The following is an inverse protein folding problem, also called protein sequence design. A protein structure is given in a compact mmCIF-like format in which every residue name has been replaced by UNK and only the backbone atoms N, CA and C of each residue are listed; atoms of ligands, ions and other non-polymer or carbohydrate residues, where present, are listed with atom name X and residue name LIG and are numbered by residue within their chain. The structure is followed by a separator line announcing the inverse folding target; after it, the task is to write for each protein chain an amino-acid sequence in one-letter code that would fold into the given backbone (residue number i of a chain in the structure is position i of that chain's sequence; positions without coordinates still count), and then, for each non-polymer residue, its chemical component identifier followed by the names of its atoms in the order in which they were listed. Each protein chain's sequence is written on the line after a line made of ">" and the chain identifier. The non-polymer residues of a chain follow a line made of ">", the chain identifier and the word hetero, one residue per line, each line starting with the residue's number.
data_IF_810543912947
#
_entry.id   IF_810543912947
#
_cell.length_a   1.000
_cell.length_b   1.000
_cell.length_c   1.000
_cell.angle_alpha   90.00
_cell.angle_beta   90.00
_cell.angle_gamma   90.00
#
_symmetry.space_group_name_H-M   'P 1'
#
loop_
_entity.id
_entity.type
_entity.pdbx_description
1 polymer ?
#
# COMPACT_ATOMS: atom_id res chain seq x y z
N UNK A 1 45.31 24.35 41.15
CA UNK A 1 44.32 23.81 40.64
C UNK A 1 43.72 22.72 42.12
N UNK A 2 42.74 22.45 42.94
CA UNK A 2 42.89 21.38 44.05
C UNK A 2 42.18 20.52 43.22
N UNK A 3 42.70 19.44 43.54
CA UNK A 3 42.26 17.99 43.12
C UNK A 3 40.40 17.95 42.90
N UNK A 4 40.30 17.98 43.83
CA UNK A 4 38.59 18.62 44.07
C UNK A 4 38.13 19.12 43.27
N UNK A 5 38.49 20.05 42.64
CA UNK A 5 37.46 20.93 41.43
C UNK A 5 38.03 20.41 39.93
N UNK A 6 39.39 19.32 40.00
CA UNK A 6 39.39 18.65 38.42
C UNK A 6 38.12 17.19 38.51
N UNK A 7 38.09 16.35 39.95
CA UNK A 7 36.82 15.43 39.64
C UNK A 7 35.92 16.32 39.59
N UNK A 8 35.77 17.50 40.46
CA UNK A 8 33.72 17.62 39.26
C UNK A 8 34.29 18.13 38.13
N UNK A 9 34.98 18.62 37.72
CA UNK A 9 35.17 18.98 36.23
C UNK A 9 34.88 17.43 35.58
N UNK A 10 35.65 16.27 36.08
CA UNK A 10 35.25 14.71 35.13
C UNK A 10 34.04 14.31 35.18
N UNK A 11 33.41 14.71 36.62
CA UNK A 11 32.18 14.38 36.94
C UNK A 11 31.22 14.74 35.88
N UNK A 12 31.10 16.74 35.80
CA UNK A 12 30.37 17.01 34.62
C UNK A 12 30.32 16.87 33.54
N UNK A 13 31.50 16.39 32.62
CA UNK A 13 31.91 15.82 31.26
C UNK A 13 31.47 14.32 31.21
N UNK A 14 31.24 13.56 32.88
CA UNK A 14 30.91 12.35 32.48
C UNK A 14 28.93 12.04 31.71
N UNK A 15 28.82 12.77 32.23
CA UNK A 15 27.07 13.31 32.39
C UNK A 15 26.39 13.92 31.17
N UNK A 16 27.30 14.06 29.96
CA UNK A 16 27.12 14.78 28.89
C UNK A 16 27.10 13.27 27.82
N UNK A 17 27.59 12.51 27.95
CA UNK A 17 27.37 11.07 27.53
C UNK A 17 26.84 9.89 27.50
N UNK A 18 25.55 10.40 28.32
CA UNK A 18 24.29 9.71 27.93
C UNK A 18 24.06 9.44 26.63
N UNK A 19 24.81 8.67 26.14
CA UNK A 19 24.58 8.25 24.28
C UNK A 19 23.12 7.88 24.56
N UNK A 20 22.14 8.13 23.48
CA UNK A 20 21.08 8.12 23.46
C UNK A 20 20.55 7.19 22.45
N UNK A 21 20.49 5.54 23.03
CA UNK A 21 20.17 4.93 22.69
C UNK A 21 19.14 4.79 22.38
N UNK A 22 18.31 4.39 21.43
CA UNK A 22 16.83 3.99 21.34
C UNK A 22 16.67 3.16 22.46
N UNK A 23 14.75 3.36 22.86
CA UNK A 23 14.89 2.44 23.61
C UNK A 23 14.74 0.95 22.89
N UNK A 24 15.27 0.41 23.88
CA UNK A 24 15.09 -1.34 22.90
C UNK A 24 14.22 -1.87 22.23
N UNK A 25 12.76 -1.56 22.78
CA UNK A 25 11.22 -2.05 22.88
C UNK A 25 11.04 -1.15 21.04
N UNK A 26 11.60 0.27 21.60
CA UNK A 26 11.38 1.23 19.99
C UNK A 26 12.13 0.25 18.62
N UNK A 27 13.91 0.09 19.03
CA UNK A 27 14.26 -0.54 18.07
C UNK A 27 13.69 -2.19 17.41
N UNK A 28 13.17 -2.70 18.78
CA UNK A 28 12.53 -4.06 18.33
C UNK A 28 11.55 -3.84 17.48
N UNK A 29 10.33 -2.78 17.73
CA UNK A 29 9.49 -2.93 17.17
C UNK A 29 9.79 -2.44 15.41
N UNK A 30 10.88 -1.23 15.28
CA UNK A 30 10.62 -0.56 14.15
C UNK A 30 11.35 -2.02 13.34
N UNK A 31 11.61 -3.39 13.61
CA UNK A 31 12.55 -4.37 12.94
C UNK A 31 11.68 -5.23 12.44
N UNK A 32 10.32 -5.14 13.19
CA UNK A 32 9.65 -6.01 13.14
C UNK A 32 8.24 -5.48 12.19
N UNK A 33 7.65 -4.44 12.15
CA UNK A 33 6.75 -3.38 11.64
C UNK A 33 6.79 -3.97 10.28
N UNK A 34 6.99 -4.33 9.42
CA UNK A 34 6.74 -4.82 7.94
C UNK A 34 6.26 -6.00 8.08
N UNK A 35 7.05 -7.01 8.51
CA UNK A 35 6.92 -8.66 8.90
C UNK A 35 6.13 -9.15 9.60
N UNK A 36 6.15 -8.44 10.97
CA UNK A 36 5.31 -8.79 11.86
C UNK A 36 4.69 -7.71 12.92
N UNK A 37 3.45 -6.99 12.44
CA UNK A 37 3.00 -6.01 12.46
C UNK A 37 2.04 -5.96 13.74
N UNK A 38 1.74 -7.03 14.35
CA UNK A 38 1.08 -7.65 15.69
C UNK A 38 1.72 -7.53 16.92
N UNK A 39 3.56 -8.25 16.32
CA UNK A 39 4.72 -8.02 17.13
C UNK A 39 4.91 -6.94 17.71
N UNK A 40 5.33 -6.02 16.67
CA UNK A 40 5.47 -4.61 16.79
C UNK A 40 4.51 -3.75 17.53
N UNK A 41 3.18 -4.15 17.05
CA UNK A 41 2.41 -3.65 18.26
C UNK A 41 2.65 -3.89 19.56
N UNK A 42 2.69 -4.63 19.91
CA UNK A 42 3.35 -5.60 21.23
C UNK A 42 4.23 -4.95 22.07
N UNK A 43 5.45 -4.75 21.11
CA UNK A 43 6.76 -4.05 21.76
C UNK A 43 6.53 -3.12 21.89
N UNK A 44 5.79 -2.00 21.00
CA UNK A 44 5.25 -0.53 21.24
C UNK A 44 4.43 -0.39 22.33
N UNK A 45 3.46 -0.82 22.78
CA UNK A 45 2.28 -1.18 24.18
C UNK A 45 2.89 -1.51 25.11
N UNK A 46 4.63 -2.30 25.25
CA UNK A 46 4.81 -2.66 26.32
C UNK A 46 6.27 -1.73 26.86
N UNK A 47 6.11 -0.31 26.20
CA UNK A 47 6.79 0.93 26.68
C UNK A 47 5.51 2.16 27.21
N UNK A 48 6.74 2.15 28.65
CA UNK A 48 5.10 2.61 29.79
C UNK A 48 5.93 4.22 29.99
N UNK A 49 5.21 4.72 29.78
CA UNK A 49 5.11 6.74 29.18
C UNK A 49 6.47 6.68 28.28
N UNK A 50 5.45 6.64 26.82
CA UNK A 50 6.42 7.22 26.04
C UNK A 50 6.46 8.57 25.58
N UNK A 51 5.81 9.35 26.14
CA UNK A 51 5.46 10.69 26.45
C UNK A 51 7.23 11.32 27.11
N UNK A 52 7.45 10.44 27.85
CA UNK A 52 8.85 11.08 28.34
C UNK A 52 10.17 10.44 27.71
N UNK A 53 10.09 10.03 26.80
CA UNK A 53 10.98 9.85 25.35
C UNK A 53 11.75 11.18 25.57
N UNK A 54 13.15 11.16 24.81
CA UNK A 54 13.16 11.99 23.77
C UNK A 54 12.22 12.31 22.37
N UNK A 55 12.31 13.80 22.09
CA UNK A 55 10.61 14.62 21.38
C UNK A 55 11.18 13.54 20.06
N UNK A 56 12.05 13.47 19.30
CA UNK A 56 12.50 12.29 18.46
C UNK A 56 11.83 11.08 18.70
N UNK A 57 12.31 10.40 19.47
CA UNK A 57 12.01 8.86 20.48
C UNK A 57 9.90 8.73 20.29
N UNK A 58 9.74 9.93 20.68
CA UNK A 58 8.61 10.10 20.77
C UNK A 58 7.67 9.72 19.39
N UNK A 59 8.37 10.80 18.88
CA UNK A 59 7.73 11.02 17.18
C UNK A 59 8.12 9.97 16.52
N UNK A 60 9.11 9.46 16.72
CA UNK A 60 9.07 7.88 16.04
C UNK A 60 8.48 6.76 16.88
N UNK A 61 7.95 6.82 17.90
CA UNK A 61 7.18 5.58 18.57
C UNK A 61 5.69 6.06 18.18
N UNK A 62 5.43 7.46 17.99
CA UNK A 62 3.89 7.44 17.34
C UNK A 62 3.48 7.44 16.14
N UNK A 63 4.81 7.57 14.86
CA UNK A 63 5.00 6.85 14.05
C UNK A 63 4.69 5.38 13.52
N UNK A 64 5.50 4.55 14.34
CA UNK A 64 5.53 3.31 14.36
C UNK A 64 4.08 2.17 14.51
N UNK A 65 3.39 3.22 15.86
CA UNK A 65 2.11 2.97 16.48
C UNK A 65 1.23 3.00 14.86
N UNK A 66 1.55 4.01 14.09
CA UNK A 66 0.33 3.82 13.36
C UNK A 66 1.06 3.36 12.37
N UNK A 67 2.03 2.86 11.83
CA UNK A 67 2.85 1.97 10.70
C UNK A 67 1.89 0.77 11.18
N UNK A 68 2.07 0.19 12.24
CA UNK A 68 1.61 -1.06 12.70
C UNK A 68 0.12 -1.21 12.95
N UNK A 69 -0.46 -0.04 12.88
CA UNK A 69 -2.28 -0.46 13.01
C UNK A 69 -2.54 -0.19 11.48
N UNK A 70 -1.87 0.50 10.62
CA UNK A 70 -2.06 0.39 9.39
C UNK A 70 -1.70 -1.00 8.55
N UNK A 71 -0.37 -1.71 8.88
CA UNK A 71 -0.20 -2.67 8.10
C UNK A 71 -0.98 -3.90 8.94
N UNK A 72 -2.29 -3.78 10.47
CA UNK A 72 -2.78 -4.99 10.48
C UNK A 72 -4.57 -4.36 10.15
N UNK A 73 -4.30 -3.52 9.26
CA UNK A 73 -5.62 -3.07 8.56
C UNK A 73 -6.50 -1.95 9.33
N UNK A 74 -6.22 -1.71 10.18
CA UNK A 74 -6.71 -1.01 10.89
C UNK A 74 -7.07 0.84 10.40
N UNK A 75 -7.85 1.62 10.60
CA UNK A 75 -8.37 2.72 10.44
C UNK A 75 -7.19 3.25 11.30
N UNK A 76 -6.74 4.75 10.24
CA UNK A 76 -6.00 5.84 11.30
C UNK A 76 -6.58 7.22 11.50
N UNK A 77 -7.48 7.37 11.15
CA UNK A 77 -8.95 8.49 11.03
C UNK A 77 -8.57 8.83 12.83
N UNK A 78 -8.74 7.46 13.62
CA UNK A 78 -9.63 8.25 14.95
C UNK A 78 -7.91 8.48 15.87
N UNK A 79 -7.03 8.25 15.11
CA UNK A 79 -5.70 8.39 16.21
C UNK A 79 -4.81 9.81 15.73
N UNK A 80 -4.81 10.15 16.94
CA UNK A 80 -3.65 11.42 16.90
C UNK A 80 -2.26 11.62 16.39
N UNK A 81 -1.74 10.15 16.23
CA UNK A 81 -0.10 9.54 16.54
C UNK A 81 0.73 9.89 15.10
N UNK A 82 -0.25 9.81 14.46
CA UNK A 82 0.49 10.30 13.15
C UNK A 82 0.54 11.68 12.95
N UNK A 83 -0.34 12.40 13.64
CA UNK A 83 0.06 13.92 13.54
C UNK A 83 1.15 14.85 14.37
N UNK A 84 1.35 13.86 15.71
CA UNK A 84 2.48 13.96 16.51
C UNK A 84 3.71 13.51 16.19
N UNK A 85 3.73 12.65 15.33
CA UNK A 85 5.08 12.70 14.64
C UNK A 85 5.19 13.51 13.69
N UNK A 86 4.03 14.22 12.36
CA UNK A 86 4.05 15.11 11.77
C UNK A 86 4.35 16.20 12.47
N UNK A 87 4.68 16.66 13.30
CA UNK A 87 4.47 18.22 14.10
C UNK A 87 6.43 17.59 14.16
N UNK A 88 6.57 16.64 14.51
CA UNK A 88 8.41 16.70 14.38
C UNK A 88 8.69 16.53 13.12
N UNK A 89 8.89 15.87 12.42
CA UNK A 89 9.22 15.49 11.33
C UNK A 89 9.49 15.62 10.48
N UNK A 90 8.03 16.99 10.65
CA UNK A 90 8.06 18.06 8.98
C UNK A 90 8.67 19.42 9.24
N UNK A 91 9.14 19.27 10.71
CA UNK A 91 10.42 20.44 11.28
C UNK A 91 12.00 20.01 11.04
N UNK A 92 11.74 19.04 11.65
CA UNK A 92 13.54 18.00 11.76
C UNK A 92 13.31 17.01 10.49
N UNK A 93 13.90 17.32 9.59
CA UNK A 93 13.73 16.34 8.65
C UNK A 93 15.59 15.61 8.36
N UNK A 94 16.03 15.41 9.16
CA UNK A 94 17.62 14.83 9.27
C UNK A 94 17.65 13.74 9.08
N UNK A 95 16.12 13.07 9.65
CA UNK A 95 16.22 11.57 8.88
C UNK A 95 15.49 11.02 7.98
N UNK A 96 15.77 11.18 6.48
CA UNK A 96 15.05 11.05 5.37
C UNK A 96 13.57 10.26 5.16
N UNK A 97 14.34 8.79 6.27
CA UNK A 97 13.50 7.68 6.17
C UNK A 97 12.20 8.15 7.12
N UNK A 98 12.35 8.54 8.24
CA UNK A 98 11.20 8.88 9.43
C UNK A 98 10.13 9.94 8.67
N UNK A 99 11.19 11.17 8.02
CA UNK A 99 10.39 11.65 7.50
C UNK A 99 9.75 11.50 5.92
N UNK A 100 9.93 10.28 5.38
CA UNK A 100 9.10 10.12 4.06
C UNK A 100 7.89 8.98 4.97
N UNK A 101 8.07 8.28 5.10
CA UNK A 101 7.08 7.62 6.44
C UNK A 101 5.95 8.59 7.15
N UNK A 102 6.72 9.34 7.95
CA UNK A 102 5.84 10.51 8.17
C UNK A 102 4.63 11.24 7.30
N UNK A 103 5.15 11.31 5.67
CA UNK A 103 4.54 12.36 5.14
C UNK A 103 3.45 11.26 4.49
N UNK A 104 4.08 10.09 4.64
CA UNK A 104 3.58 8.81 3.61
C UNK A 104 2.02 8.43 4.47
N UNK A 105 1.93 8.33 5.62
CA UNK A 105 0.71 7.76 6.66
C UNK A 105 0.15 9.00 6.57
N UNK A 106 0.39 10.62 6.88
CA UNK A 106 -0.27 11.62 6.70
C UNK A 106 -1.07 11.81 5.49
N UNK A 107 -0.55 11.30 4.32
CA UNK A 107 -1.45 11.21 3.16
C UNK A 107 -2.71 10.10 3.30
N UNK A 108 -1.98 9.26 3.65
CA UNK A 108 -3.11 8.17 4.01
C UNK A 108 -4.57 8.09 4.55
N UNK A 109 -3.80 9.12 6.31
CA UNK A 109 -4.87 9.68 6.51
C UNK A 109 -5.59 10.64 5.79
N UNK A 110 -5.06 11.72 5.04
CA UNK A 110 -5.75 12.95 4.20
C UNK A 110 -6.76 11.76 3.09
N UNK A 111 -5.95 10.89 2.66
CA UNK A 111 -6.73 10.15 1.77
C UNK A 111 -8.43 9.50 2.52
N UNK A 112 -8.09 8.76 3.78
CA UNK A 112 -9.42 8.35 4.51
C UNK A 112 -10.07 9.44 4.50
N UNK A 113 -9.85 10.43 5.03
CA UNK A 113 -11.21 11.58 5.16
C UNK A 113 -11.57 12.41 3.80
N UNK A 114 -10.95 11.94 2.25
CA UNK A 114 -11.50 12.42 1.24
C UNK A 114 -10.85 13.58 0.90
N UNK A 115 -9.80 14.45 1.56
CA UNK A 115 -8.99 15.41 1.12
C UNK A 115 -7.85 15.02 0.07
N UNK A 116 -8.19 15.02 -1.28
CA UNK A 116 -7.32 13.82 -1.73
C UNK A 116 -6.37 15.27 -2.33
N UNK A 117 -6.94 16.65 -2.58
CA UNK A 117 -5.65 17.41 -2.88
C UNK A 117 -4.60 17.19 -1.94
N UNK A 118 -4.45 17.27 -0.26
CA UNK A 118 -3.93 17.18 0.22
C UNK A 118 -2.86 15.92 0.13
N UNK A 119 -3.65 14.83 0.29
CA UNK A 119 -2.88 13.79 0.27
C UNK A 119 -1.73 13.52 -0.95
N UNK A 120 -2.18 13.92 -2.04
CA UNK A 120 -1.34 13.94 -3.40
C UNK A 120 -0.46 14.92 -3.03
N UNK A 121 -0.53 16.20 -2.02
CA UNK A 121 0.67 16.83 -2.10
C UNK A 121 2.05 16.19 -1.09
N UNK A 122 1.25 15.52 0.12
CA UNK A 122 2.00 14.95 1.13
C UNK A 122 2.69 13.40 0.59
N UNK A 123 2.16 13.19 -0.57
CA UNK A 123 2.87 11.94 -1.13
C UNK A 123 3.73 12.32 -2.21
N UNK A 124 3.87 13.15 -2.56
CA UNK A 124 4.56 13.98 -3.60
C UNK A 124 5.93 14.26 -2.63
N UNK A 125 5.87 14.88 -1.49
CA UNK A 125 6.87 15.19 -0.21
C UNK A 125 7.60 13.97 0.19
N UNK A 126 6.57 12.49 0.48
CA UNK A 126 7.19 11.52 1.01
C UNK A 126 7.99 10.78 0.21
N UNK A 127 7.91 10.66 -1.21
CA UNK A 127 8.37 10.44 -2.43
C UNK A 127 9.88 10.85 -2.39
N UNK A 128 10.20 12.55 -2.33
CA UNK A 128 11.09 13.03 -2.33
C UNK A 128 11.99 12.45 -1.08
N UNK A 129 11.37 12.59 0.00
CA UNK A 129 12.07 11.66 1.30
C UNK A 129 12.50 10.60 1.28
N UNK A 130 11.78 9.65 0.29
CA UNK A 130 12.11 8.15 -0.11
C UNK A 130 12.87 8.23 -0.86
N UNK A 131 13.05 9.10 -2.03
CA UNK A 131 14.35 8.82 -2.71
C UNK A 131 15.56 9.05 -2.24
N UNK A 132 15.77 10.07 -1.36
CA UNK A 132 16.87 10.85 -1.05
C UNK A 132 17.10 9.45 0.38
N UNK A 133 16.05 8.33 0.97
CA UNK A 133 16.64 7.60 1.76
C UNK A 133 17.08 6.63 1.10
N UNK A 134 16.98 6.62 -0.07
CA UNK A 134 16.63 5.22 -1.35
C UNK A 134 16.05 4.12 -0.62
N UNK A 135 14.89 4.53 -0.13
CA UNK A 135 13.87 3.84 0.41
C UNK A 135 12.60 3.21 -0.77
N UNK A 136 13.06 2.90 -2.32
CA UNK A 136 12.83 2.35 -3.29
C UNK A 136 11.34 1.79 -3.26
N UNK A 137 10.96 0.73 -1.91
CA UNK A 137 10.06 0.12 -1.45
C UNK A 137 8.73 0.92 -1.30
N UNK A 138 9.02 1.91 -0.81
CA UNK A 138 8.25 2.98 -0.16
C UNK A 138 8.32 3.96 -1.12
N UNK A 139 8.71 4.28 -2.24
CA UNK A 139 8.91 5.15 -3.38
C UNK A 139 8.19 4.46 -3.86
N UNK A 140 7.90 2.99 -4.56
CA UNK A 140 6.86 2.34 -4.96
C UNK A 140 5.48 2.49 -4.54
N UNK A 141 5.06 2.28 -3.08
CA UNK A 141 3.98 2.04 -2.47
C UNK A 141 3.26 4.19 -2.62
N UNK A 142 4.22 4.59 -2.49
CA UNK A 142 3.66 6.14 -3.02
C UNK A 142 3.29 6.57 -4.19
N UNK A 143 3.91 5.93 -5.37
CA UNK A 143 4.04 5.46 -6.96
C UNK A 143 2.43 4.98 -7.26
N UNK A 144 2.17 3.78 -6.33
CA UNK A 144 0.85 3.09 -6.28
C UNK A 144 -0.46 4.35 -5.88
N UNK A 145 -0.17 4.66 -5.14
CA UNK A 145 -1.49 5.44 -4.62
C UNK A 145 -1.62 7.12 -5.36
N UNK A 146 -0.66 7.37 -5.76
CA UNK A 146 -0.49 8.80 -6.73
C UNK A 146 -1.43 7.92 -8.08
N UNK A 147 -1.09 7.52 -8.68
CA UNK A 147 -1.68 6.38 -9.53
C UNK A 147 -3.08 6.12 -9.54
N UNK A 148 -3.49 5.45 -7.89
CA UNK A 148 -5.14 5.60 -7.67
C UNK A 148 -5.68 6.82 -7.75
N UNK A 149 -4.89 8.09 -7.19
CA UNK A 149 -5.87 9.61 -6.93
C UNK A 149 -5.69 10.03 -8.44
N UNK A 150 -4.62 9.73 -9.70
CA UNK A 150 -4.69 10.24 -10.86
C UNK A 150 -5.98 9.79 -11.22
N UNK A 151 -5.81 8.36 -10.86
CA UNK A 151 -6.96 7.39 -11.86
C UNK A 151 -8.57 8.16 -11.42
N UNK A 152 -8.61 8.84 -10.35
CA UNK A 152 -10.10 9.20 -9.59
C UNK A 152 -10.15 10.30 -10.23
N UNK A 153 -9.23 10.97 -10.63
CA UNK A 153 -9.46 12.49 -10.87
C UNK A 153 -9.20 12.67 -12.56
N UNK A 154 -9.46 11.39 -13.35
CA UNK A 154 -8.99 11.71 -14.71
C UNK A 154 -8.00 12.61 -15.32
N UNK A 155 -6.40 11.94 -14.31
CA UNK A 155 -5.38 12.49 -14.90
C UNK A 155 -4.52 11.51 -15.55
N UNK A 156 -4.92 10.73 -16.69
CA UNK A 156 -4.41 9.57 -16.89
C UNK A 156 -3.31 9.80 -17.54
N UNK A 157 -2.60 10.81 -18.05
CA UNK A 157 -1.54 11.21 -18.59
C UNK A 157 -0.25 11.03 -17.09
N UNK A 158 -0.70 11.92 -15.93
CA UNK A 158 -0.10 11.80 -14.92
C UNK A 158 0.09 10.57 -14.39
N UNK A 159 -1.06 9.45 -14.48
CA UNK A 159 -1.12 7.70 -13.92
C UNK A 159 -0.28 6.89 -14.76
N UNK A 160 0.00 7.81 -16.11
CA UNK A 160 0.79 6.59 -16.70
C UNK A 160 2.58 7.14 -16.61
N UNK A 161 2.96 8.25 -16.45
CA UNK A 161 3.80 8.69 -15.79
C UNK A 161 4.42 8.59 -14.54
N UNK A 162 3.88 8.06 -14.21
CA UNK A 162 3.96 7.56 -12.23
C UNK A 162 4.18 6.01 -11.94
N UNK A 163 2.85 5.59 -13.34
CA UNK A 163 3.25 4.17 -12.97
C UNK A 163 4.22 3.27 -13.48
N UNK A 164 5.19 4.13 -14.76
CA UNK A 164 6.38 3.97 -15.11
C UNK A 164 7.39 4.46 -13.93
N UNK A 165 7.25 5.46 -13.44
CA UNK A 165 7.93 5.58 -12.20
C UNK A 165 7.75 4.53 -11.28
N UNK A 166 6.76 3.91 -10.58
CA UNK A 166 6.54 2.84 -9.53
C UNK A 166 7.20 1.68 -10.19
N UNK A 167 7.07 1.42 -11.66
CA UNK A 167 7.84 0.05 -12.15
C UNK A 167 9.10 0.41 -12.25
N UNK A 168 9.75 1.55 -12.01
CA UNK A 168 11.59 1.68 -11.96
C UNK A 168 12.02 1.65 -10.65
N UNK A 169 10.96 1.79 -9.57
CA UNK A 169 11.30 1.92 -7.84
C UNK A 169 11.26 0.28 -7.85
N UNK A 170 9.95 -0.05 -8.32
CA UNK A 170 9.71 -1.47 -7.96
C UNK A 170 10.77 -2.77 -8.59
N UNK A 171 11.53 -2.41 -9.91
CA UNK A 171 12.91 -3.19 -10.39
C UNK A 171 13.78 -3.01 -9.83
N UNK A 172 14.43 -1.49 -9.17
CA UNK A 172 15.13 -1.11 -8.52
C UNK A 172 15.22 -1.84 -6.97
N UNK A 173 14.11 -2.33 -6.25
CA UNK A 173 14.22 -2.68 -4.96
C UNK A 173 14.01 -4.29 -5.08
N UNK A 174 14.17 -5.08 -6.27
CA UNK A 174 13.54 -6.51 -6.70
C UNK A 174 12.86 -6.77 -5.51
N UNK A 175 12.11 -6.09 -5.46
CA UNK A 175 10.67 -6.49 -4.42
C UNK A 175 9.80 -7.28 -5.39
N UNK A 176 9.64 -8.93 -5.37
CA UNK A 176 8.11 -9.42 -5.93
C UNK A 176 7.38 -8.95 -6.32
N UNK A 177 6.79 -8.66 -5.23
CA UNK A 177 5.47 -8.23 -4.98
C UNK A 177 4.91 -6.54 -5.47
N UNK A 178 5.92 -5.96 -5.35
CA UNK A 178 5.82 -5.10 -5.78
C UNK A 178 6.16 -4.59 -7.48
N UNK A 179 6.90 -5.30 -7.70
CA UNK A 179 6.62 -5.77 -9.43
C UNK A 179 5.58 -5.97 -10.14
N UNK A 180 5.09 -7.06 -9.42
CA UNK A 180 3.41 -7.31 -9.71
C UNK A 180 2.66 -6.33 -9.66
N UNK A 181 2.46 -5.29 -8.55
CA UNK A 181 0.93 -4.49 -8.87
C UNK A 181 2.11 -2.92 -9.50
N UNK A 182 3.50 -3.12 -9.64
CA UNK A 182 3.80 -2.14 -10.69
C UNK A 182 3.61 -2.55 -12.15
N UNK A 183 3.52 -3.47 -13.10
CA UNK A 183 2.85 -4.48 -14.09
C UNK A 183 1.72 -4.34 -13.83
N UNK A 184 0.59 -4.47 -12.81
CA UNK A 184 -0.45 -3.93 -12.79
C UNK A 184 -1.50 -2.73 -13.06
N UNK A 185 -0.54 -1.72 -12.90
CA UNK A 185 -0.49 -0.34 -12.68
C UNK A 185 -0.52 0.30 -13.92
N UNK A 186 0.60 0.02 -14.96
CA UNK A 186 1.24 0.01 -15.88
C UNK A 186 -0.19 -0.46 -17.29
N UNK A 187 -0.36 -2.03 -16.96
CA UNK A 187 -1.49 -2.19 -16.97
C UNK A 187 -2.90 -1.22 -17.56
N UNK A 188 -3.18 -1.06 -16.47
CA UNK A 188 -4.58 -0.58 -16.17
C UNK A 188 -4.23 0.94 -16.33
N UNK A 189 -3.16 1.59 -16.68
CA UNK A 189 -2.84 2.93 -16.54
C UNK A 189 -2.97 2.82 -18.79
N UNK A 190 -2.36 1.92 -18.97
CA UNK A 190 -2.46 2.10 -20.86
C UNK A 190 -4.16 1.59 -21.24
N UNK A 191 -4.80 0.94 -20.41
CA UNK A 191 -6.15 0.82 -20.31
C UNK A 191 -7.26 1.82 -20.07
N UNK A 192 -6.52 2.75 -19.56
CA UNK A 192 -7.53 3.88 -18.95
C UNK A 192 -7.24 4.84 -20.62
N UNK A 193 -5.93 4.82 -21.48
CA UNK A 193 -5.77 5.84 -22.53
C UNK A 193 -6.30 4.56 -23.56
N UNK A 194 -7.20 3.72 -23.59
CA UNK A 194 -7.37 2.77 -24.43
C UNK A 194 -6.34 2.30 -25.32
N UNK A 195 -5.43 1.94 -24.83
CA UNK A 195 -4.18 1.02 -25.33
C UNK A 195 -4.00 -0.58 -24.53
N UNK A 196 -5.08 -0.96 -25.64
CA UNK A 196 -5.64 -2.04 -24.85
C UNK A 196 -4.35 -3.55 -24.80
N UNK A 197 -4.18 -3.50 -26.39
CA UNK A 197 -2.25 -4.67 -26.32
C UNK A 197 -1.47 -4.16 -25.67
N UNK A 198 -1.28 -2.75 -25.03
CA UNK A 198 -0.08 -2.36 -24.28
C UNK A 198 -0.50 -2.93 -22.65
N UNK A 199 -1.92 -3.07 -22.62
CA UNK A 199 -2.34 -3.34 -20.94
C UNK A 199 -2.63 -5.14 -21.47
N UNK A 200 -3.13 -5.52 -22.07
CA UNK A 200 -2.81 -6.98 -21.87
C UNK A 200 -1.56 -7.34 -21.53
N UNK A 201 -0.02 -6.74 -22.62
CA UNK A 201 1.52 -7.32 -22.68
C UNK A 201 1.81 -7.07 -20.66
N UNK A 202 1.24 -5.95 -20.29
CA UNK A 202 1.79 -5.67 -18.64
C UNK A 202 0.55 -6.37 -17.82
N UNK A 203 -0.54 -6.84 -18.03
CA UNK A 203 -1.16 -7.69 -17.19
C UNK A 203 -0.84 -9.39 -17.66
N UNK A 204 -0.33 -9.62 -18.64
CA UNK A 204 -0.16 -11.04 -19.20
C UNK A 204 1.91 -11.43 -18.55
N UNK A 205 2.33 -10.34 -18.23
CA UNK A 205 3.38 -10.22 -17.45
C UNK A 205 3.33 -10.34 -15.87
N UNK A 206 2.19 -9.75 -14.96
CA UNK A 206 2.24 -9.48 -13.73
C UNK A 206 1.70 -11.10 -13.93
N UNK A 207 0.73 -11.35 -13.66
CA UNK A 207 0.04 -12.52 -13.89
C UNK A 207 0.88 -13.97 -13.01
N UNK A 208 1.96 -14.14 -13.69
CA UNK A 208 2.61 -15.43 -13.87
C UNK A 208 3.62 -14.74 -12.18
N UNK A 209 3.47 -13.40 -12.08
CA UNK A 209 4.27 -12.94 -10.86
C UNK A 209 3.22 -12.73 -9.79
N UNK A 210 1.82 -12.68 -9.88
CA UNK A 210 0.97 -13.07 -9.11
C UNK A 210 0.57 -14.22 -8.33
N UNK A 211 0.61 -15.34 -9.03
CA UNK A 211 0.49 -16.88 -9.12
C UNK A 211 1.60 -17.22 -8.28
N UNK A 212 2.92 -17.08 -8.08
CA UNK A 212 3.89 -17.32 -7.59
C UNK A 212 3.53 -16.26 -6.08
N UNK A 213 4.07 -14.80 -5.84
CA UNK A 213 3.78 -14.44 -4.56
C UNK A 213 2.79 -14.06 -3.84
N UNK A 214 1.65 -13.95 -4.91
CA UNK A 214 0.43 -13.08 -4.01
C UNK A 214 -0.69 -14.42 -4.93
N UNK A 215 -1.01 -15.72 -4.25
CA UNK A 215 -1.73 -16.86 -4.79
C UNK A 215 -3.19 -16.37 -4.94
N UNK A 216 -3.73 -15.29 -4.03
CA UNK A 216 -4.99 -14.98 -3.03
C UNK A 216 -5.02 -13.78 -4.66
N UNK A 217 -4.39 -12.75 -5.25
CA UNK A 217 -4.90 -12.21 -6.33
C UNK A 217 -4.68 -12.78 -7.86
N UNK A 218 -4.25 -14.39 -7.94
CA UNK A 218 -4.57 -14.82 -8.83
C UNK A 218 -6.08 -14.84 -9.97
N UNK A 219 -7.09 -14.55 -9.05
CA UNK A 219 -8.06 -14.36 -10.03
C UNK A 219 -8.21 -12.56 -10.45
N UNK A 220 -7.90 -12.06 -9.23
CA UNK A 220 -7.87 -10.36 -9.94
C UNK A 220 -7.04 -10.29 -11.50
N UNK A 221 -6.04 -10.90 -10.95
CA UNK A 221 -4.81 -10.78 -12.03
C UNK A 221 -5.60 -11.34 -13.83
N UNK A 222 -6.14 -12.49 -13.06
CA UNK A 222 -7.13 -12.73 -14.24
C UNK A 222 -8.35 -12.01 -15.12
N UNK A 223 -8.76 -11.35 -14.03
CA UNK A 223 -9.70 -10.43 -14.04
C UNK A 223 -9.41 -9.26 -14.76
N UNK A 224 -8.28 -8.72 -14.57
CA UNK A 224 -7.16 -7.86 -15.32
C UNK A 224 -7.12 -8.00 -16.90
N UNK A 225 -6.46 -9.07 -17.35
CA UNK A 225 -6.79 -9.93 -18.66
C UNK A 225 -8.32 -9.49 -19.44
N UNK A 226 -8.80 -10.25 -18.48
CA UNK A 226 -10.12 -10.86 -18.98
C UNK A 226 -11.32 -9.06 -19.04
N UNK A 227 -10.83 -7.89 -18.60
CA UNK A 227 -11.55 -6.53 -18.59
C UNK A 227 -10.72 -6.16 -19.88
N UNK A 228 -9.81 -6.33 -20.28
CA UNK A 228 -8.62 -6.47 -21.54
C UNK A 228 -9.62 -6.85 -22.55
N UNK A 229 -9.95 -7.99 -22.54
CA UNK A 229 -9.98 -8.67 -23.78
C UNK A 229 -11.78 -8.26 -24.51
N UNK A 230 -12.43 -7.98 -22.99
CA UNK A 230 -13.75 -7.20 -23.06
C UNK A 230 -13.66 -6.11 -23.80
N UNK A 231 -12.85 -4.90 -23.34
CA UNK A 231 -12.17 -3.50 -23.98
C UNK A 231 -12.10 -4.14 -25.17
N UNK A 232 -11.57 -4.71 -25.95
CA UNK A 232 -10.88 -5.56 -27.46
C UNK A 232 -11.94 -6.41 -28.29
N UNK A 233 -12.98 -6.31 -27.24
CA UNK A 233 -14.43 -7.01 -28.17
C UNK A 233 -14.13 -8.86 -28.38
N UNK A 234 -12.97 -9.15 -27.96
CA UNK A 234 -12.62 -10.32 -27.92
C UNK A 234 -13.05 -11.49 -27.26
N UNK A 235 -14.61 -11.59 -27.47
CA UNK A 235 -15.08 -12.13 -26.13
C UNK A 235 -15.15 -13.77 -26.17
N UNK A 236 -14.28 -14.06 -27.10
CA UNK A 236 -14.07 -15.79 -27.05
C UNK A 236 -12.72 -15.94 -25.75
N UNK A 237 -11.83 -14.77 -25.96
CA UNK A 237 -10.67 -14.59 -25.17
C UNK A 237 -11.51 -14.55 -23.70
N UNK A 238 -11.88 -13.66 -24.17
CA UNK A 238 -12.61 -13.15 -22.23
C UNK A 238 -13.17 -14.10 -21.62
N UNK A 239 -14.01 -15.18 -22.12
CA UNK A 239 -14.87 -15.88 -21.68
C UNK A 239 -14.01 -17.54 -21.32
N UNK A 240 -12.72 -17.63 -22.10
CA UNK A 240 -11.62 -18.74 -21.31
C UNK A 240 -11.21 -18.39 -20.17
N UNK A 241 -10.82 -16.85 -20.16
CA UNK A 241 -9.96 -16.54 -19.36
C UNK A 241 -10.67 -16.27 -17.85
N UNK A 242 -11.90 -15.53 -18.36
CA UNK A 242 -13.08 -15.81 -16.85
C UNK A 242 -13.44 -17.00 -16.29
N UNK A 243 -13.60 -18.15 -17.32
CA UNK A 243 -13.63 -19.17 -16.72
C UNK A 243 -12.43 -20.13 -16.33
N UNK A 244 -10.98 -19.57 -16.40
CA UNK A 244 -9.59 -20.03 -15.23
C UNK A 244 -10.08 -19.22 -14.21
N UNK A 245 -10.16 -17.89 -14.02
CA UNK A 245 -10.50 -16.81 -12.96
C UNK A 245 -11.65 -17.91 -12.01
N UNK A 246 -12.85 -18.10 -12.40
CA UNK A 246 -13.72 -18.66 -11.70
C UNK A 246 -13.31 -20.03 -11.17
N UNK A 247 -12.24 -20.96 -11.58
CA UNK A 247 -11.40 -22.30 -11.36
C UNK A 247 -10.61 -22.00 -10.77
N UNK A 248 -9.84 -21.09 -10.37
CA UNK A 248 -8.88 -20.34 -9.46
C UNK A 248 -9.11 -19.87 -8.27
N UNK A 249 -10.65 -19.69 -7.84
CA UNK A 249 -10.99 -19.40 -6.70
C UNK A 249 -11.89 -20.69 -6.35
N UNK A 250 -10.81 -20.23 -4.97
CA UNK A 250 -12.05 -21.38 -3.48
C UNK A 250 -12.52 -20.64 -2.54
N UNK A 251 -13.25 -19.59 -2.67
CA UNK A 251 -13.60 -18.88 -1.66
C UNK A 251 -15.19 -18.02 -2.80
N UNK A 252 -16.04 -18.11 -1.55
CA UNK A 252 -17.40 -17.88 -2.45
C UNK A 252 -17.67 -16.31 -2.17
N UNK A 253 -16.69 -15.64 -2.25
CA UNK A 253 -16.80 -14.28 -2.03
C UNK A 253 -16.14 -13.88 -3.54
N UNK A 254 -15.27 -14.11 -3.38
CA UNK A 254 -14.15 -13.62 -4.83
C UNK A 254 -15.05 -14.00 -6.27
N UNK A 255 -15.79 -15.30 -6.27
CA UNK A 255 -15.90 -16.02 -7.11
C UNK A 255 -17.85 -14.91 -7.36
N UNK A 256 -18.03 -14.44 -7.09
CA UNK A 256 -19.26 -13.28 -6.67
C UNK A 256 -18.72 -12.67 -8.17
N UNK A 257 -17.04 -11.58 -8.31
CA UNK A 257 -17.15 -10.91 -9.19
C UNK A 257 -17.01 -11.32 -9.98
N UNK A 258 -16.53 -12.88 -10.16
CA UNK A 258 -16.07 -13.51 -11.67
C UNK A 258 -17.61 -13.61 -12.15
N UNK A 259 -18.58 -13.99 -11.47
CA UNK A 259 -19.98 -14.22 -12.17
C UNK A 259 -20.29 -13.11 -12.72
N UNK A 260 -20.01 -11.66 -12.11
CA UNK A 260 -20.62 -10.68 -12.71
C UNK A 260 -19.78 -10.26 -14.05
N UNK A 261 -18.71 -10.37 -14.12
CA UNK A 261 -17.64 -10.01 -15.34
C UNK A 261 -18.32 -11.52 -16.50
N UNK A 262 -18.66 -12.67 -16.02
CA UNK A 262 -18.92 -13.37 -17.09
C UNK A 262 -20.78 -13.18 -17.51
N UNK A 263 -21.24 -12.35 -16.44
CA UNK A 263 -22.61 -12.08 -16.95
C UNK A 263 -22.25 -10.84 -17.72
N UNK A 264 -21.67 -9.96 -17.64
CA UNK A 264 -21.36 -9.00 -19.00
C UNK A 264 -20.48 -9.55 -19.88
N UNK A 265 -19.88 -10.04 -20.06
CA UNK A 265 -19.60 -10.50 -21.26
C UNK A 265 -20.78 -11.42 -22.38
N UNK A 266 -22.32 -11.89 -21.91
CA UNK A 266 -22.80 -12.90 -21.99
C UNK A 266 -23.86 -11.30 -22.52
N UNK A 267 -24.18 -10.28 -21.85
CA UNK A 267 -25.29 -9.21 -22.23
C UNK A 267 -24.19 -8.52 -23.28
N UNK A 268 -22.73 -8.67 -23.72
CA UNK A 268 -22.19 -7.75 -24.81
C UNK A 268 -22.49 -8.42 -25.91
N UNK A 269 -22.51 -9.74 -26.02
CA UNK A 269 -22.96 -10.83 -27.00
C UNK A 269 -24.00 -11.18 -27.43
N UNK A 270 -24.79 -10.26 -26.20
CA UNK A 270 -26.84 -10.12 -26.53
C UNK A 270 -27.25 -12.24 -26.09
N UNK A 271 -26.49 -12.70 -25.53
CA UNK A 271 -26.89 -13.92 -24.46
C UNK A 271 -27.25 -13.54 -23.28
N UNK A 272 -29.11 -12.89 -23.54
CA UNK A 272 -29.36 -12.26 -22.28
C UNK A 272 -29.88 -13.24 -21.10
N UNK A 273 -30.31 -14.33 -21.74
CA UNK A 273 -30.63 -15.62 -20.86
C UNK A 273 -29.45 -15.99 -20.09
N UNK A 274 -28.54 -16.37 -20.75
CA UNK A 274 -27.29 -16.77 -19.75
C UNK A 274 -26.72 -15.19 -18.82
N UNK A 275 -26.58 -14.23 -19.39
CA UNK A 275 -26.42 -12.94 -18.78
C UNK A 275 -27.37 -12.98 -17.41
N UNK A 276 -28.60 -13.06 -17.34
CA UNK A 276 -29.35 -13.06 -16.30
C UNK A 276 -29.20 -14.44 -15.40
N UNK A 277 -28.41 -15.15 -15.90
CA UNK A 277 -28.30 -16.66 -15.04
C UNK A 277 -26.97 -16.60 -14.45
N UNK A 278 -25.60 -15.60 -14.92
CA UNK A 278 -24.49 -15.41 -14.00
C UNK A 278 -24.79 -14.27 -13.40
N UNK A 279 -26.19 -13.25 -13.35
CA UNK A 279 -26.17 -12.22 -12.73
C UNK A 279 -26.70 -12.74 -11.38
N UNK A 280 -27.76 -13.73 -11.61
CA UNK A 280 -28.58 -14.38 -10.33
C UNK A 280 -27.37 -15.06 -9.56
N UNK A 281 -26.04 -16.21 -10.04
CA UNK A 281 -25.44 -16.39 -9.53
C UNK A 281 -24.85 -15.72 -8.89
N UNK A 282 -24.35 -14.61 -8.81
CA UNK A 282 -23.55 -13.46 -7.66
C UNK A 282 -24.38 -12.56 -7.04
N UNK A 283 -25.32 -12.64 -7.13
CA UNK A 283 -26.96 -12.44 -6.44
C UNK A 283 -26.65 -13.20 -4.78
N UNK A 284 -27.18 -14.69 -5.33
CA UNK A 284 -26.76 -15.60 -4.48
C UNK A 284 -25.84 -15.51 -3.78
N UNK A 285 -24.45 -15.95 -3.95
CA UNK A 285 -23.21 -15.77 -3.32
C UNK A 285 -23.51 -14.54 -2.34
N UNK A 286 -23.66 -13.47 -2.97
CA UNK A 286 -23.71 -12.18 -1.85
C UNK A 286 -24.35 -11.86 -0.60
N UNK A 287 -26.12 -12.77 -0.73
CA UNK A 287 -26.55 -12.89 0.60
C UNK A 287 -26.32 -13.99 1.66
N UNK A 288 -25.28 -15.26 0.85
CA UNK A 288 -24.77 -16.20 1.76
C UNK A 288 -23.26 -15.53 2.48
N UNK A 289 -22.86 -14.84 1.76
CA UNK A 289 -21.56 -13.92 2.46
C UNK A 289 -22.41 -13.32 3.58
N UNK A 290 -23.31 -12.17 3.56
CA UNK A 290 -23.69 -11.48 4.78
C UNK A 290 -24.15 -12.54 5.92
N UNK A 291 -25.05 -13.35 5.42
CA UNK A 291 -25.65 -14.14 6.36
C UNK A 291 -24.59 -15.08 7.54
N UNK A 292 -22.89 -15.13 7.00
CA UNK A 292 -22.33 -15.87 7.38
C UNK A 292 -21.20 -14.75 8.84
N UNK A 293 -21.59 -14.07 8.37
CA UNK A 293 -21.11 -12.73 9.03
C UNK A 293 -21.85 -12.16 10.37
N UNK A 294 -22.95 -12.76 10.99
CA UNK A 294 -23.55 -12.29 11.44
C UNK A 294 -23.31 -13.56 12.72
#
# INVERSE_FOLDING_TARGET
>A
MRKDTLITIIMGVISIFTSCNPHPNLSKADQLINSYPDSSLTYLKAIQHPENMSPKDYAKWCLLVAQAKYNNAQSLVPDSFVFKAFDYFSKDTSDPILTARTYFYTALISKEIRNIEEAAQYLLKARDFAEKANDYNLAFKISHDLCDIYSKQGLFDYKLTEAWRGYNYAQISKDSLSIYYALADLGHAYSTKEQIDSALYFFEKAFPIAQKVHPKATSSALNDICYAYINKKDYISALKICNEAIACEKDSIDRYNNYIIKGVIFQDIQQYDSAIHYFTLSSKNQYICKSTQL
#
